data_IF_959316699675
#
_entry.id   IF_959316699675
#
_cell.length_a   1.000
_cell.length_b   1.000
_cell.length_c   1.000
_cell.angle_alpha   90.00
_cell.angle_beta   90.00
_cell.angle_gamma   90.00
#
_symmetry.space_group_name_H-M   'P 1'
#
loop_
_entity.id
_entity.type
_entity.pdbx_description
1 polymer ?
#
# COMPACT_ATOMS: atom_id res chain seq x y z
N UNK A 1 13.73 -55.14 27.07
CA UNK A 1 13.19 -55.00 25.62
C UNK A 1 11.81 -53.83 25.75
N UNK A 2 11.11 -53.26 26.95
CA UNK A 2 10.52 -52.88 27.28
C UNK A 2 10.54 -51.43 26.94
N UNK A 3 12.15 -50.58 27.44
CA UNK A 3 12.04 -49.55 26.95
C UNK A 3 12.51 -48.60 25.70
N UNK A 4 12.24 -49.68 24.91
CA UNK A 4 12.77 -49.50 23.31
C UNK A 4 11.27 -49.09 22.75
N UNK A 5 10.37 -49.92 23.07
CA UNK A 5 9.10 -49.55 22.59
C UNK A 5 8.76 -48.54 22.89
N UNK A 6 8.54 -47.54 23.99
CA UNK A 6 8.46 -46.64 24.87
C UNK A 6 8.61 -45.51 24.06
N UNK A 7 9.83 -45.55 23.70
CA UNK A 7 11.23 -44.45 23.08
C UNK A 7 10.17 -44.40 21.31
N UNK A 8 10.59 -45.35 21.22
CA UNK A 8 9.69 -45.50 19.80
C UNK A 8 8.13 -45.08 19.51
N UNK A 9 7.14 -45.49 20.42
CA UNK A 9 6.06 -44.83 20.32
C UNK A 9 5.76 -43.40 20.57
N UNK A 10 6.85 -42.53 21.39
CA UNK A 10 6.84 -41.34 21.91
C UNK A 10 7.55 -40.47 20.36
N UNK A 11 8.36 -41.15 19.72
CA UNK A 11 9.09 -40.23 18.79
C UNK A 11 8.05 -40.58 17.61
N UNK A 12 7.17 -41.47 17.46
CA UNK A 12 5.96 -41.37 16.40
C UNK A 12 5.06 -40.42 16.98
N UNK A 13 4.88 -40.30 18.43
CA UNK A 13 3.48 -39.36 18.44
C UNK A 13 4.19 -38.04 18.51
N UNK A 14 6.00 -37.75 18.37
CA UNK A 14 6.32 -36.49 18.31
C UNK A 14 6.02 -35.64 16.76
N UNK A 15 5.91 -36.93 16.01
CA UNK A 15 6.37 -36.79 13.90
C UNK A 15 4.47 -36.66 14.29
N UNK A 16 3.67 -37.05 14.55
CA UNK A 16 2.29 -36.97 13.91
C UNK A 16 1.79 -35.67 14.88
N UNK A 17 2.67 -34.57 15.36
CA UNK A 17 2.62 -33.52 15.93
C UNK A 17 2.99 -32.43 14.91
N UNK A 18 4.03 -32.46 14.15
CA UNK A 18 4.25 -31.72 12.83
C UNK A 18 2.97 -31.20 12.11
N UNK A 19 2.44 -30.19 12.46
CA UNK A 19 0.99 -29.47 12.28
C UNK A 19 1.81 -29.04 11.16
N UNK A 20 0.24 -29.10 9.87
CA UNK A 20 0.72 -28.45 8.74
C UNK A 20 1.06 -26.86 8.64
N UNK A 21 1.95 -26.77 8.87
CA UNK A 21 2.72 -25.51 9.11
C UNK A 21 2.50 -24.75 7.59
N UNK A 22 1.72 -24.25 7.27
CA UNK A 22 0.94 -23.71 6.17
C UNK A 22 1.70 -22.14 6.24
N UNK A 23 3.06 -22.59 5.53
CA UNK A 23 3.79 -21.54 5.07
C UNK A 23 3.02 -20.18 4.68
N UNK A 24 2.12 -19.59 5.89
CA UNK A 24 1.16 -18.42 5.23
C UNK A 24 2.40 -16.99 4.82
N UNK A 25 1.98 -17.03 3.35
CA UNK A 25 3.42 -15.86 2.63
C UNK A 25 2.69 -14.42 3.23
N UNK A 26 3.26 -13.56 3.83
CA UNK A 26 2.81 -12.35 4.27
C UNK A 26 3.28 -11.47 3.18
N UNK A 27 2.16 -10.59 2.96
CA UNK A 27 2.44 -9.71 1.82
C UNK A 27 1.94 -8.18 2.19
N UNK A 28 3.15 -7.23 2.10
CA UNK A 28 3.16 -5.70 2.08
C UNK A 28 3.17 -4.67 0.80
N UNK A 29 2.57 -4.00 0.92
CA UNK A 29 3.08 -2.75 -0.98
C UNK A 29 3.90 -1.74 -0.04
N UNK A 30 4.52 -1.73 -0.62
CA UNK A 30 5.85 -0.35 -0.49
C UNK A 30 5.49 1.02 -1.03
N UNK A 31 5.88 2.04 -0.22
CA UNK A 31 5.35 3.42 -0.83
C UNK A 31 5.90 3.46 -2.18
N UNK A 32 6.82 2.76 -2.48
CA UNK A 32 7.50 3.21 -4.06
C UNK A 32 6.36 2.51 -4.96
N UNK A 33 5.85 1.31 -4.54
CA UNK A 33 5.14 0.09 -4.96
C UNK A 33 3.55 1.72 -5.31
N UNK A 34 3.07 1.72 -4.26
CA UNK A 34 1.87 2.64 -4.47
C UNK A 34 1.91 4.15 -5.63
N UNK A 35 3.41 4.66 -5.19
CA UNK A 35 3.33 6.06 -6.08
C UNK A 35 3.69 6.08 -7.32
N UNK A 36 4.50 4.86 -7.95
CA UNK A 36 4.51 4.37 -8.90
C UNK A 36 2.98 3.79 -9.98
N UNK A 37 2.07 3.27 -8.81
CA UNK A 37 0.53 3.18 -9.08
C UNK A 37 -0.23 4.48 -9.16
N UNK A 38 0.20 4.94 -8.76
CA UNK A 38 -0.77 6.21 -8.56
C UNK A 38 -0.92 7.21 -10.09
N UNK A 39 -1.60 8.22 -10.63
CA UNK A 39 -1.60 8.65 -11.54
C UNK A 39 -1.69 10.12 -11.12
N UNK A 40 -2.37 10.13 -9.93
CA UNK A 40 -2.26 11.73 -8.94
C UNK A 40 -2.08 11.15 -7.65
N UNK A 41 -0.80 12.50 -6.95
CA UNK A 41 -0.85 12.09 -5.70
C UNK A 41 -0.96 13.17 -5.27
N UNK A 42 -1.86 13.83 -3.73
CA UNK A 42 -2.31 14.89 -3.44
C UNK A 42 -2.19 14.68 -2.36
N UNK A 43 -2.14 16.22 -1.51
CA UNK A 43 -2.35 16.49 -0.10
C UNK A 43 -3.34 17.58 0.52
N UNK A 44 -4.20 17.06 1.05
CA UNK A 44 -5.37 18.39 1.10
C UNK A 44 -6.42 17.12 3.01
N UNK A 45 -7.54 18.09 2.35
CA UNK A 45 -8.51 17.45 3.70
C UNK A 45 -9.86 17.18 2.74
N UNK A 46 -10.04 16.31 3.09
CA UNK A 46 -11.72 15.43 3.04
C UNK A 46 -12.53 16.74 3.36
N UNK A 47 -13.70 17.26 2.27
CA UNK A 47 -14.72 18.52 2.76
C UNK A 47 -15.70 17.49 2.65
N UNK A 48 -15.94 16.42 1.94
CA UNK A 48 -17.50 15.48 2.09
C UNK A 48 -17.27 14.26 1.36
N UNK A 49 -18.10 13.22 2.31
CA UNK A 49 -18.17 12.07 1.93
C UNK A 49 -19.61 11.55 1.90
N UNK A 50 -20.03 11.59 0.65
CA UNK A 50 -21.23 11.28 0.33
C UNK A 50 -21.28 9.59 -0.44
N UNK A 51 -22.60 9.16 -0.04
CA UNK A 51 -22.92 7.78 -0.69
C UNK A 51 -24.23 7.89 -2.11
N UNK A 52 -23.12 7.21 -3.04
CA UNK A 52 -23.87 7.70 -4.21
C UNK A 52 -24.73 5.95 -4.95
N UNK A 53 -25.52 5.34 -4.21
CA UNK A 53 -25.84 4.15 -4.26
C UNK A 53 -24.69 2.82 -3.56
N UNK A 54 -24.01 1.91 -4.30
CA UNK A 54 -22.78 1.35 -3.55
C UNK A 54 -21.85 1.81 -3.36
N UNK A 55 -21.67 3.50 -4.35
CA UNK A 55 -19.92 4.03 -4.08
C UNK A 55 -20.35 4.68 -2.95
N UNK A 56 -18.83 5.56 -2.48
CA UNK A 56 -18.85 6.25 -1.81
C UNK A 56 -18.15 7.14 -2.47
N UNK A 57 -18.67 8.76 -2.42
CA UNK A 57 -17.98 10.14 -3.20
C UNK A 57 -17.57 10.85 -2.11
N UNK A 58 -16.10 11.50 -2.63
CA UNK A 58 -15.54 11.98 -1.45
C UNK A 58 -14.94 13.44 -2.07
N UNK A 59 -15.99 14.52 -1.83
CA UNK A 59 -15.26 15.80 -2.08
C UNK A 59 -13.88 15.89 -1.35
N UNK A 60 -12.35 16.56 -2.17
CA UNK A 60 -11.20 16.46 -1.43
C UNK A 60 -10.65 18.12 -2.13
N UNK A 61 -10.21 18.88 -1.21
CA UNK A 61 -9.84 20.31 -1.16
C UNK A 61 -8.02 19.74 -1.19
N UNK A 62 -7.48 20.19 -2.12
CA UNK A 62 -6.09 19.74 -2.78
C UNK A 62 -5.16 20.82 -1.59
N UNK A 63 -4.67 21.10 -0.91
CA UNK A 63 -3.49 21.92 -0.23
C UNK A 63 -2.17 21.97 -1.38
N UNK A 64 -1.60 20.53 -1.14
CA UNK A 64 -0.17 20.14 -2.27
C UNK A 64 -0.97 19.38 -3.22
N UNK A 65 -0.53 19.27 -4.76
CA UNK A 65 -0.11 18.11 -5.58
C UNK A 65 1.43 17.73 -5.61
N UNK A 66 1.33 16.58 -5.48
CA UNK A 66 3.01 16.46 -5.77
C UNK A 66 3.26 15.82 -7.17
N UNK A 67 2.16 14.27 -7.15
CA UNK A 67 2.56 13.55 -8.49
C UNK A 67 1.41 13.98 -9.71
N UNK A 68 1.65 13.70 -10.89
CA UNK A 68 0.51 13.76 -11.59
C UNK A 68 -0.12 15.46 -11.95
N UNK A 69 -0.74 15.63 -13.67
CA UNK A 69 -1.49 16.91 -13.65
C UNK A 69 -2.69 17.34 -13.03
N UNK A 70 -2.60 18.35 -11.76
CA UNK A 70 -3.66 18.86 -10.92
C UNK A 70 -4.63 19.80 -11.96
N UNK A 71 -5.50 19.71 -12.64
CA UNK A 71 -6.94 20.39 -13.00
C UNK A 71 -7.08 21.37 -12.36
N UNK A 72 -7.39 21.12 -10.82
CA UNK A 72 -8.19 22.28 -10.12
C UNK A 72 -7.89 21.68 -8.80
N UNK A 73 -7.63 22.41 -7.67
CA UNK A 73 -7.70 22.63 -6.48
C UNK A 73 -8.97 21.33 -5.77
N UNK A 74 -10.13 21.66 -6.32
CA UNK A 74 -11.25 20.86 -5.76
C UNK A 74 -11.27 19.58 -6.45
N UNK A 75 -11.19 18.24 -6.17
CA UNK A 75 -11.48 16.96 -6.58
C UNK A 75 -12.41 16.32 -6.23
N UNK A 76 -12.78 15.37 -6.67
CA UNK A 76 -13.84 13.87 -6.56
C UNK A 76 -12.61 12.54 -6.56
N UNK A 77 -13.13 11.61 -5.56
CA UNK A 77 -12.26 10.21 -5.71
C UNK A 77 -13.45 9.56 -4.95
N UNK A 78 -13.94 8.32 -6.24
CA UNK A 78 -14.89 7.24 -5.67
C UNK A 78 -14.03 6.08 -5.54
N UNK A 79 -14.81 5.38 -4.73
CA UNK A 79 -14.68 4.06 -4.50
C UNK A 79 -15.85 3.34 -4.11
N UNK A 80 -15.48 1.87 -3.91
CA UNK A 80 -16.86 1.00 -3.60
C UNK A 80 -17.29 0.87 -1.87
N UNK A 81 -17.91 1.28 -1.35
CA UNK A 81 -18.10 1.06 0.06
C UNK A 81 -17.96 -0.32 0.79
N UNK A 82 -17.16 0.09 1.75
CA UNK A 82 -17.21 -1.16 2.38
C UNK A 82 -17.37 0.08 3.84
N UNK A 83 -17.80 -0.69 5.29
CA UNK A 83 -18.37 -0.31 5.95
C UNK A 83 -17.45 0.12 7.16
N UNK A 84 -15.95 -0.52 7.21
CA UNK A 84 -14.97 -0.25 7.61
C UNK A 84 -13.82 1.11 7.23
N UNK A 85 -13.92 0.85 6.08
CA UNK A 85 -13.06 2.44 5.35
C UNK A 85 -13.96 3.40 5.46
N UNK A 86 -15.45 3.19 5.02
CA UNK A 86 -16.53 4.16 5.47
C UNK A 86 -15.97 5.08 6.29
N UNK A 87 -16.19 4.70 7.77
CA UNK A 87 -15.89 5.29 9.31
C UNK A 87 -14.79 5.43 9.81
N UNK A 88 -13.29 5.07 8.55
CA UNK A 88 -12.28 5.43 8.49
C UNK A 88 -12.03 6.81 8.42
N UNK A 89 -12.41 6.80 6.98
CA UNK A 89 -12.55 8.23 6.09
C UNK A 89 -13.80 9.26 6.40
N UNK A 90 -14.84 8.92 6.83
CA UNK A 90 -15.20 9.86 7.75
C UNK A 90 -14.70 10.33 9.01
N UNK A 91 -13.86 10.08 9.39
CA UNK A 91 -13.34 10.38 10.76
C UNK A 91 -12.73 11.42 10.41
N UNK A 92 -11.67 10.91 9.27
CA UNK A 92 -10.63 11.88 8.49
C UNK A 92 -11.27 13.00 7.92
N UNK A 93 -12.59 12.96 7.55
CA UNK A 93 -13.41 14.07 7.49
C UNK A 93 -13.94 15.43 8.80
N UNK A 94 -14.36 14.50 9.77
CA UNK A 94 -15.18 15.22 10.67
C UNK A 94 -13.78 16.28 11.73
N UNK A 95 -12.41 15.74 11.65
CA UNK A 95 -11.29 16.88 12.08
C UNK A 95 -10.77 17.49 11.39
N UNK A 96 -11.57 17.52 9.73
CA UNK A 96 -10.05 18.53 8.83
C UNK A 96 -9.10 17.64 8.96
N UNK A 97 -8.58 16.72 9.46
CA UNK A 97 -7.46 16.32 9.11
C UNK A 97 -6.81 16.21 7.81
N UNK A 98 -5.53 16.41 7.73
CA UNK A 98 -4.47 16.49 6.65
C UNK A 98 -4.67 15.31 6.03
N UNK A 99 -4.84 14.83 5.08
CA UNK A 99 -4.48 13.17 4.28
C UNK A 99 -3.79 13.52 3.38
N UNK A 100 -2.91 12.30 2.77
CA UNK A 100 -2.21 12.08 1.43
C UNK A 100 -2.77 10.88 0.55
N UNK A 101 -3.71 11.28 -0.58
CA UNK A 101 -4.01 10.87 -0.87
C UNK A 101 -3.24 10.12 -2.51
N UNK A 102 -3.24 8.67 -2.71
CA UNK A 102 -2.83 8.04 -3.63
C UNK A 102 -4.22 7.39 -4.70
N UNK A 103 -4.17 8.54 -6.27
CA UNK A 103 -5.32 7.96 -6.90
C UNK A 103 -5.39 7.62 -8.10
N UNK A 104 -5.81 6.98 -8.51
CA UNK A 104 -5.83 6.37 -10.01
C UNK A 104 -6.40 6.44 -10.79
N UNK A 105 -6.38 7.15 -12.27
CA UNK A 105 -7.96 7.26 -13.15
C UNK A 105 -8.16 6.50 -13.54
N UNK A 106 -9.47 6.10 -12.98
CA UNK A 106 -9.52 4.93 -13.35
C UNK A 106 -9.90 4.26 -15.42
N UNK A 107 -10.51 5.80 -15.91
CA UNK A 107 -10.75 6.07 -17.19
C UNK A 107 -9.76 6.19 -18.45
N UNK A 108 -7.65 6.11 -17.62
CA UNK A 108 -6.98 6.40 -18.21
C UNK A 108 -6.54 5.72 -19.80
N UNK A 109 -7.48 4.79 -20.10
CA UNK A 109 -7.36 4.25 -21.14
C UNK A 109 -8.23 4.49 -22.12
N UNK A 110 -9.51 5.83 -21.48
CA UNK A 110 -10.69 5.75 -22.30
C UNK A 110 -10.81 7.52 -22.51
N UNK A 111 -9.75 7.86 -23.83
CA UNK A 111 -9.03 9.05 -24.02
C UNK A 111 -10.05 10.25 -24.08
N UNK A 112 -11.36 10.11 -24.05
CA UNK A 112 -12.47 11.06 -24.00
C UNK A 112 -13.50 10.95 -23.22
N UNK A 113 -13.01 10.01 -22.24
CA UNK A 113 -14.12 9.75 -21.23
C UNK A 113 -13.44 10.88 -20.06
N UNK A 114 -14.29 11.79 -18.97
CA UNK A 114 -14.34 12.45 -18.27
C UNK A 114 -12.99 11.54 -17.08
N UNK A 115 -12.41 12.44 -16.54
CA UNK A 115 -11.40 11.79 -15.71
C UNK A 115 -12.14 11.69 -14.21
N UNK A 116 -11.90 9.99 -13.74
CA UNK A 116 -12.49 9.41 -12.51
C UNK A 116 -11.32 9.34 -11.87
N UNK A 117 -11.22 9.58 -10.21
CA UNK A 117 -10.42 8.65 -9.42
C UNK A 117 -10.62 8.41 -8.62
N UNK A 118 -10.10 6.91 -8.72
CA UNK A 118 -10.30 5.87 -7.42
C UNK A 118 -8.77 5.99 -6.43
N UNK A 119 -9.32 6.02 -4.97
CA UNK A 119 -7.96 5.21 -4.28
C UNK A 119 -7.41 4.43 -4.85
N UNK A 120 -5.56 4.37 -4.85
CA UNK A 120 -5.29 2.88 -4.67
C UNK A 120 -5.46 1.81 -3.46
N UNK A 121 -5.78 0.39 -3.91
CA UNK A 121 -6.10 0.04 -2.96
C UNK A 121 -4.78 -0.61 -2.73
N UNK A 122 -4.36 -1.74 -1.36
CA UNK A 122 -4.26 -2.41 -0.62
C UNK A 122 -4.84 -3.40 -1.04
N UNK A 123 -3.85 -4.67 -1.62
CA UNK A 123 -4.49 -5.65 -2.21
C UNK A 123 -4.88 -6.97 -1.21
N UNK A 124 -3.90 -6.84 0.05
CA UNK A 124 -3.93 -7.50 0.73
C UNK A 124 -4.48 -7.39 2.17
N UNK A 125 -4.84 -6.21 2.34
CA UNK A 125 -5.97 -5.47 3.31
C UNK A 125 -7.40 -5.34 3.02
N UNK A 126 -7.14 -4.88 1.50
CA UNK A 126 -8.46 -4.03 0.85
C UNK A 126 -8.85 -2.96 0.94
N UNK A 127 -7.79 -2.16 2.12
CA UNK A 127 -8.14 -0.93 2.63
C UNK A 127 -8.01 -0.07 1.28
N UNK A 128 -7.87 1.78 1.37
CA UNK A 128 -7.44 2.32 0.43
C UNK A 128 -6.22 3.18 1.08
N UNK A 129 -5.00 3.53 0.31
CA UNK A 129 -4.06 4.41 0.36
C UNK A 129 -4.77 5.95 0.71
N UNK A 130 -5.38 6.15 1.67
CA UNK A 130 -6.23 7.26 2.12
C UNK A 130 -5.37 7.44 3.53
N UNK A 131 -4.11 8.45 3.56
CA UNK A 131 -3.58 8.54 4.81
C UNK A 131 -3.88 9.39 5.62
N UNK A 132 -4.13 9.02 7.01
CA UNK A 132 -4.35 10.05 7.62
C UNK A 132 -2.81 10.95 8.21
N UNK A 133 -2.49 12.01 7.93
CA UNK A 133 -0.95 12.44 8.36
C UNK A 133 -1.12 12.88 10.35
N UNK A 134 -1.85 12.79 10.21
CA UNK A 134 -1.80 12.89 11.95
C UNK A 134 -1.61 11.91 12.68
N UNK A 135 -1.99 10.20 12.11
CA UNK A 135 -1.74 9.04 12.17
C UNK A 135 -1.59 8.45 11.22
N UNK A 136 -0.28 8.12 10.69
CA UNK A 136 0.14 7.80 9.30
C UNK A 136 -0.24 6.46 9.54
N UNK A 137 -0.07 5.70 10.59
CA UNK A 137 -0.51 4.13 10.75
C UNK A 137 0.60 3.73 10.57
N UNK A 138 0.51 2.12 10.58
CA UNK A 138 2.05 1.34 10.14
C UNK A 138 2.49 1.03 8.82
N UNK A 139 1.45 1.40 7.48
CA UNK A 139 0.91 0.74 6.50
C UNK A 139 1.64 1.25 5.12
N UNK A 140 2.79 2.59 5.60
CA UNK A 140 3.72 3.10 4.96
C UNK A 140 4.96 2.36 4.98
N UNK A 141 5.98 1.61 3.90
CA UNK A 141 6.84 0.54 3.99
C UNK A 141 7.52 1.02 3.01
N UNK A 142 9.10 1.78 3.68
CA UNK A 142 9.78 1.80 2.53
C UNK A 142 10.29 0.70 2.15
N UNK A 143 10.42 0.01 1.21
CA UNK A 143 11.42 -1.07 0.30
C UNK A 143 13.21 -1.02 0.21
N UNK A 144 13.16 0.52 0.34
CA UNK A 144 14.66 1.04 -0.09
C UNK A 144 15.82 0.44 1.14
N UNK A 145 14.63 1.41 2.24
CA UNK A 145 15.41 1.42 3.33
C UNK A 145 14.77 0.43 4.60
N UNK A 146 13.77 -0.56 4.28
CA UNK A 146 13.38 -1.64 4.98
C UNK A 146 12.74 -1.35 6.28
N UNK A 147 12.50 0.11 6.41
CA UNK A 147 11.82 0.36 7.51
C UNK A 147 10.25 1.30 7.52
N UNK A 148 9.69 1.35 8.61
CA UNK A 148 8.38 1.97 8.53
C UNK A 148 8.21 3.43 9.14
N UNK A 149 7.83 4.01 7.99
CA UNK A 149 7.30 5.58 7.93
C UNK A 149 6.44 5.75 9.23
N UNK A 150 7.26 6.37 10.02
CA UNK A 150 5.80 6.38 11.25
C UNK A 150 5.66 7.85 11.39
N UNK A 151 5.86 8.90 11.10
CA UNK A 151 5.75 10.40 11.09
C UNK A 151 5.28 10.70 9.70
N UNK A 152 4.25 12.18 10.05
CA UNK A 152 4.25 12.80 8.69
C UNK A 152 5.55 13.31 8.01
N UNK A 153 6.69 13.96 8.64
CA UNK A 153 7.58 14.56 7.97
C UNK A 153 8.37 13.22 7.51
N UNK A 154 8.48 12.35 7.63
CA UNK A 154 9.03 10.79 7.15
C UNK A 154 7.75 10.66 5.84
N UNK A 155 6.66 10.47 6.18
CA UNK A 155 6.01 10.34 4.52
C UNK A 155 5.92 10.85 3.92
N UNK A 156 6.07 12.39 4.39
CA UNK A 156 6.07 13.61 3.44
C UNK A 156 7.37 13.33 2.42
N UNK A 157 8.36 13.41 3.21
CA UNK A 157 9.56 13.50 2.58
C UNK A 157 10.24 12.39 1.53
N UNK A 158 9.63 11.27 2.01
CA UNK A 158 9.78 10.13 1.66
C UNK A 158 9.15 9.93 0.72
N UNK A 159 8.17 10.38 0.24
CA UNK A 159 7.06 10.07 -0.79
C UNK A 159 7.68 11.15 -2.21
N UNK A 160 8.12 12.29 -1.40
CA UNK A 160 8.58 13.95 -2.21
C UNK A 160 9.57 12.98 -2.98
N UNK A 161 10.90 12.72 -2.18
CA UNK A 161 12.61 12.09 -2.36
C UNK A 161 11.95 10.84 -3.61
N UNK A 162 11.50 10.13 -3.63
CA UNK A 162 10.66 8.66 -4.54
C UNK A 162 9.92 9.45 -5.76
N UNK A 163 9.19 10.48 -5.29
CA UNK A 163 8.52 11.32 -6.74
C UNK A 163 9.56 12.17 -7.30
N UNK A 164 10.58 12.52 -7.51
CA UNK A 164 11.50 13.26 -7.97
C UNK A 164 12.13 12.38 -8.72
N UNK A 165 12.55 10.76 -8.11
CA UNK A 165 13.22 9.59 -8.72
C UNK A 165 12.96 9.57 -10.03
N UNK A 166 10.77 8.81 -9.55
CA UNK A 166 9.89 8.58 -10.44
C UNK A 166 9.67 9.39 -11.62
N UNK A 167 9.97 11.12 -11.40
CA UNK A 167 9.83 11.77 -12.55
C UNK A 167 10.83 11.69 -13.55
N UNK A 168 11.95 11.96 -12.70
CA UNK A 168 13.19 11.89 -13.71
C UNK A 168 13.42 10.37 -14.87
N UNK A 169 13.24 9.41 -14.28
CA UNK A 169 12.87 7.95 -14.67
C UNK A 169 11.84 7.84 -15.90
N UNK A 170 10.69 9.14 -15.56
CA UNK A 170 9.64 8.78 -17.02
C UNK A 170 10.18 10.02 -17.82
N UNK A 171 10.35 10.96 -17.78
CA UNK A 171 10.95 12.01 -18.75
C UNK A 171 12.09 11.01 -19.04
N UNK A 172 13.05 10.41 -18.82
CA UNK A 172 14.00 9.35 -19.58
C UNK A 172 13.31 8.42 -20.48
N UNK A 173 12.38 7.46 -20.31
CA UNK A 173 11.54 6.44 -20.74
C UNK A 173 10.19 6.50 -21.08
N UNK A 174 9.79 7.78 -21.46
CA UNK A 174 8.41 8.04 -21.83
C UNK A 174 7.70 7.01 -21.97
N UNK A 175 6.31 6.65 -20.92
CA UNK A 175 5.44 5.82 -20.97
C UNK A 175 5.91 4.35 -20.53
N UNK A 176 6.55 4.55 -19.49
CA UNK A 176 6.30 3.18 -18.98
C UNK A 176 5.62 2.63 -18.13
N UNK A 177 4.83 1.38 -17.70
CA UNK A 177 4.37 0.80 -17.58
C UNK A 177 5.06 0.09 -16.32
N UNK A 178 4.64 0.38 -14.80
CA UNK A 178 5.65 -0.47 -13.98
C UNK A 178 5.03 -1.66 -13.79
N UNK A 179 6.07 -3.13 -13.42
CA UNK A 179 5.75 -4.28 -13.03
C UNK A 179 5.87 -3.73 -11.50
N UNK A 180 4.82 -5.14 -11.19
CA UNK A 180 4.75 -5.39 -9.89
C UNK A 180 5.43 -6.51 -9.36
N UNK A 181 6.80 -6.63 -8.51
CA UNK A 181 7.72 -7.22 -8.44
C UNK A 181 7.60 -7.64 -6.97
N UNK A 182 8.17 -8.69 -5.78
CA UNK A 182 7.97 -8.99 -5.18
C UNK A 182 9.24 -9.39 -4.43
N UNK A 183 10.06 -8.19 -3.41
CA UNK A 183 10.95 -8.23 -2.46
C UNK A 183 10.83 -8.98 -1.27
N UNK A 184 12.03 -10.29 -1.09
CA UNK A 184 11.77 -10.55 0.05
C UNK A 184 12.59 -9.83 0.81
N UNK A 185 11.59 -10.10 1.95
CA UNK A 185 12.52 -9.39 3.27
C UNK A 185 13.13 -9.96 4.22
N UNK A 186 14.51 -8.83 4.55
CA UNK A 186 15.54 -9.44 5.37
C UNK A 186 14.63 -9.69 6.94
N UNK A 187 14.83 -10.86 7.91
CA UNK A 187 14.45 -11.09 9.17
C UNK A 187 14.50 -10.09 9.77
N UNK A 188 15.62 -9.86 9.61
CA UNK A 188 16.21 -8.25 11.27
C UNK A 188 15.54 -7.13 10.47
N UNK A 189 14.74 -7.14 9.43
CA UNK A 189 14.30 -5.86 9.28
C UNK A 189 12.83 -5.41 9.92
N UNK A 190 12.51 -4.14 10.02
CA UNK A 190 11.93 -3.51 10.85
C UNK A 190 10.32 -3.75 9.85
N UNK A 191 10.78 -3.81 8.89
CA UNK A 191 9.19 -4.16 8.31
C UNK A 191 9.64 -5.96 8.04
N UNK A 192 9.91 -6.34 7.90
CA UNK A 192 9.88 -8.03 8.74
C UNK A 192 8.80 -8.53 9.93
N UNK A 193 9.66 -7.66 10.79
CA UNK A 193 9.01 -7.84 12.05
C UNK A 193 7.41 -7.32 11.99
N UNK A 194 7.27 -5.93 11.80
CA UNK A 194 5.67 -5.90 11.62
C UNK A 194 4.68 -6.93 10.66
N UNK A 195 5.23 -7.45 9.50
CA UNK A 195 4.43 -8.47 8.70
C UNK A 195 5.03 -9.73 9.18
N UNK A 196 5.71 -10.13 10.47
CA UNK A 196 6.00 -11.41 10.83
C UNK A 196 4.63 -11.70 11.31
N UNK A 197 4.01 -12.68 10.69
CA UNK A 197 3.14 -13.98 11.57
C UNK A 197 3.69 -15.05 11.55
N UNK A 198 5.38 -15.49 11.25
CA UNK A 198 5.69 -16.61 11.12
C UNK A 198 6.37 -17.35 9.94
N UNK A 199 6.34 -16.47 9.23
CA UNK A 199 6.64 -17.16 7.78
C UNK A 199 7.50 -15.91 7.07
N UNK A 200 7.41 -16.53 5.78
CA UNK A 200 8.45 -15.44 4.57
C UNK A 200 7.29 -14.19 4.30
N UNK A 201 7.73 -13.14 4.23
CA UNK A 201 7.19 -11.79 3.90
C UNK A 201 8.02 -11.34 2.99
N UNK A 202 7.07 -10.61 2.26
CA UNK A 202 7.51 -10.23 0.88
C UNK A 202 7.26 -8.31 1.05
N UNK A 203 7.55 -7.41 0.15
CA UNK A 203 7.08 -6.35 -0.67
C UNK A 203 6.46 -6.00 -1.85
N UNK A 204 5.67 -6.01 -2.00
CA UNK A 204 5.09 -5.35 -3.92
C UNK A 204 6.43 -4.04 -3.90
N UNK A 205 7.08 -4.53 -4.96
CA UNK A 205 8.15 -2.83 -5.18
C UNK A 205 7.70 -2.74 -6.87
N UNK A 206 8.33 -2.00 -7.12
CA UNK A 206 7.96 -1.86 -8.68
C UNK A 206 9.55 -1.75 -9.53
N UNK A 207 9.51 -3.23 -10.20
CA UNK A 207 10.52 -3.73 -11.58
C UNK A 207 11.68 -2.74 -11.42
N UNK A 208 11.54 -1.62 -11.94
CA UNK A 208 12.73 -0.97 -12.11
C UNK A 208 13.71 -0.21 -11.10
N UNK A 209 13.20 0.07 -9.86
CA UNK A 209 13.77 0.37 -8.75
C UNK A 209 14.51 -0.78 -7.84
N UNK A 210 13.60 -1.86 -8.33
CA UNK A 210 14.41 -2.99 -7.29
C UNK A 210 14.80 -4.22 -8.16
N UNK A 211 15.85 -4.09 -8.82
CA UNK A 211 15.86 -5.10 -10.04
C UNK A 211 16.65 -6.57 -9.70
N UNK A 212 16.78 -6.62 -7.69
CA UNK A 212 16.72 -8.09 -7.41
C UNK A 212 15.64 -8.22 -6.94
N UNK A 213 14.73 -7.74 -7.13
CA UNK A 213 13.15 -8.18 -7.02
C UNK A 213 12.49 -9.48 -7.96
N UNK A 214 11.95 -10.45 -7.17
CA UNK A 214 11.10 -11.21 -8.53
C UNK A 214 10.36 -10.77 -8.72
N UNK A 215 9.47 -11.32 -9.67
CA UNK A 215 8.38 -11.29 -10.47
C UNK A 215 7.52 -12.68 -9.67
N UNK A 216 5.94 -12.17 -9.57
CA UNK A 216 5.35 -12.51 -8.90
C UNK A 216 5.08 -14.07 -9.75
N UNK A 217 5.51 -14.96 -8.57
CA UNK A 217 4.93 -16.46 -9.41
C UNK A 217 3.54 -16.92 -9.09
#
# INVERSE_FOLDING_TARGET
MKTKTYLLVLILAFSLTISNTSAEINLGNSLEWVCTSSDLIVRGTITSVDMKGKQVVCSFEVSEGLFGELKSTAIEFTYASNQAQNDKVKRMMTGSREVLVFLINKNKEEKKAPIEYSPVHDQNSGFFYIIDLSEPGKLLMSAKDLKILKTNAEVIKYTKDFIVQLKNFLEKKKKKKFKKYMLELSKDSEVFQELYSGSSCYLYVPDVFFPNAKEKM
#
